data_IF_016918322286
#
_entry.id   IF_016918322286
#
_cell.length_a   1.000
_cell.length_b   1.000
_cell.length_c   1.000
_cell.angle_alpha   90.00
_cell.angle_beta   90.00
_cell.angle_gamma   90.00
#
_symmetry.space_group_name_H-M   'P 1'
#
loop_
_entity.id
_entity.type
_entity.pdbx_description
1 polymer ?
#
# COMPACT_ATOMS: atom_id res chain seq x y z
N UNK A 1 -23.54 -26.81 5.55
CA UNK A 1 -23.73 -25.50 6.27
C UNK A 1 -22.60 -24.67 6.36
N UNK A 2 -22.55 -23.45 5.26
CA UNK A 2 -21.41 -22.36 5.91
C UNK A 2 -21.77 -21.56 6.42
N UNK A 3 -20.82 -21.82 7.92
CA UNK A 3 -21.64 -20.82 8.89
C UNK A 3 -21.01 -19.18 8.61
N UNK A 4 -22.01 -18.80 8.47
CA UNK A 4 -21.16 -17.13 8.34
C UNK A 4 -20.30 -16.99 9.44
N UNK A 5 -19.18 -16.92 9.61
CA UNK A 5 -18.13 -15.87 10.29
C UNK A 5 -18.44 -14.39 10.05
N UNK A 6 -18.74 -13.55 10.93
CA UNK A 6 -18.57 -12.09 11.26
C UNK A 6 -17.43 -12.01 12.31
N UNK A 7 -16.48 -11.38 11.49
CA UNK A 7 -15.66 -10.19 12.54
C UNK A 7 -16.56 -9.37 13.91
N UNK A 8 -17.62 -9.08 13.52
CA UNK A 8 -18.13 -8.22 14.60
C UNK A 8 -19.13 -9.20 15.59
N UNK A 9 -19.07 -10.74 15.06
CA UNK A 9 -19.75 -11.61 16.44
C UNK A 9 -19.17 -13.10 16.41
N UNK A 10 -17.84 -12.43 17.81
CA UNK A 10 -17.29 -13.38 18.48
C UNK A 10 -17.74 -14.75 18.37
N UNK A 11 -19.12 -14.74 18.83
CA UNK A 11 -20.28 -15.92 19.45
C UNK A 11 -20.29 -16.92 18.16
N UNK A 12 -20.30 -17.08 17.14
CA UNK A 12 -20.63 -17.64 16.02
C UNK A 12 -19.52 -18.10 15.14
N UNK A 13 -18.56 -17.97 15.12
CA UNK A 13 -16.86 -18.57 15.16
C UNK A 13 -15.72 -17.64 15.12
N UNK A 14 -14.23 -18.65 15.01
CA UNK A 14 -13.19 -17.92 15.19
C UNK A 14 -13.14 -16.49 14.35
N UNK A 15 -13.37 -14.85 14.71
CA UNK A 15 -13.37 -13.89 13.63
C UNK A 15 -12.25 -13.77 13.40
N UNK A 16 -10.74 -14.59 14.11
CA UNK A 16 -10.11 -13.79 13.97
C UNK A 16 -9.15 -15.20 12.75
N UNK A 17 -10.14 -16.03 12.41
CA UNK A 17 -9.86 -17.27 11.57
C UNK A 17 -9.67 -16.93 10.14
N UNK A 18 -8.12 -16.60 9.69
CA UNK A 18 -7.96 -16.46 8.09
C UNK A 18 -7.15 -15.01 8.43
N UNK A 19 -7.01 -14.00 9.29
CA UNK A 19 -5.81 -13.24 9.42
C UNK A 19 -4.70 -13.92 9.66
N UNK A 20 -3.50 -13.22 9.11
CA UNK A 20 -2.28 -13.37 9.39
C UNK A 20 -1.67 -12.83 10.53
N UNK A 21 -1.04 -13.51 11.67
CA UNK A 21 -0.79 -13.52 12.64
C UNK A 21 0.43 -12.45 12.98
N UNK A 22 1.08 -12.05 11.68
CA UNK A 22 2.44 -10.98 11.82
C UNK A 22 1.54 -9.59 11.79
N UNK A 23 1.10 -9.35 10.50
CA UNK A 23 0.35 -8.34 9.51
C UNK A 23 -0.39 -8.31 8.87
N UNK A 24 -1.52 -7.67 8.48
CA UNK A 24 -2.18 -7.99 7.39
C UNK A 24 -2.35 -6.90 5.92
N UNK A 25 -2.47 -7.18 4.87
CA UNK A 25 -1.71 -6.19 3.86
C UNK A 25 -3.78 -5.79 3.07
N UNK A 26 -3.76 -4.39 3.06
CA UNK A 26 -4.81 -4.56 1.62
C UNK A 26 -3.87 -3.72 0.62
N UNK A 27 -4.13 -4.01 -0.61
CA UNK A 27 -3.24 -3.09 -2.07
C UNK A 27 -3.61 -3.13 -3.10
N UNK A 28 -3.97 -1.81 -3.29
CA UNK A 28 -4.45 -1.67 -5.02
C UNK A 28 -3.53 -0.80 -5.91
N UNK A 29 -3.34 -2.07 -6.91
CA UNK A 29 -2.29 -1.00 -7.64
C UNK A 29 -2.90 -0.73 -9.35
N UNK A 30 -3.10 0.37 -9.49
CA UNK A 30 -3.51 0.71 -10.81
C UNK A 30 -2.74 1.04 -11.88
N UNK A 31 -2.69 0.72 -12.74
CA UNK A 31 -1.72 1.23 -14.33
C UNK A 31 -2.97 1.29 -15.60
N UNK A 32 -3.22 3.02 -16.10
CA UNK A 32 -3.63 3.17 -17.03
C UNK A 32 -2.65 3.17 -18.16
N UNK A 33 -2.51 2.80 -19.06
CA UNK A 33 -1.97 3.07 -20.49
C UNK A 33 -2.95 4.33 -21.25
N UNK A 34 -2.12 5.38 -21.59
CA UNK A 34 -3.19 6.49 -21.78
C UNK A 34 -2.79 6.46 -23.33
N UNK A 35 -1.47 6.34 -23.27
CA UNK A 35 -0.63 6.16 -24.80
C UNK A 35 0.50 5.13 -24.94
N UNK A 36 0.28 4.39 -26.26
CA UNK A 36 1.53 3.69 -26.58
C UNK A 36 1.84 3.89 -27.67
N UNK A 37 3.23 3.48 -28.03
CA UNK A 37 4.24 3.26 -29.60
C UNK A 37 5.06 2.81 -29.35
N UNK A 38 5.15 1.47 -30.58
CA UNK A 38 6.38 1.17 -30.33
C UNK A 38 7.33 1.44 -32.26
N UNK A 39 8.08 1.38 -32.46
CA UNK A 39 8.69 1.64 -34.10
C UNK A 39 10.36 0.91 -33.68
N UNK A 40 11.03 0.20 -34.70
CA UNK A 40 12.28 -0.66 -34.92
C UNK A 40 13.05 0.61 -35.38
N UNK A 41 14.63 1.18 -34.46
CA UNK A 41 15.35 1.62 -34.93
C UNK A 41 16.57 1.70 -33.84
N UNK A 42 17.76 1.82 -34.34
CA UNK A 42 19.23 2.40 -34.12
C UNK A 42 19.50 0.14 -33.21
N UNK A 43 19.00 -0.68 -34.19
CA UNK A 43 19.34 -1.79 -34.30
C UNK A 43 18.32 -2.19 -32.57
N UNK A 44 17.63 -2.17 -33.00
CA UNK A 44 16.25 -2.45 -31.36
C UNK A 44 15.19 -1.75 -31.79
N UNK A 45 14.14 -2.31 -30.80
CA UNK A 45 12.56 -1.87 -31.27
C UNK A 45 12.68 -1.06 -29.76
N UNK A 46 12.00 0.07 -29.83
CA UNK A 46 11.92 1.39 -29.06
C UNK A 46 10.40 1.57 -28.92
N UNK A 47 10.22 1.95 -27.61
CA UNK A 47 8.84 2.28 -27.37
C UNK A 47 8.77 3.99 -26.77
N UNK A 48 7.27 4.24 -26.67
CA UNK A 48 7.10 5.41 -25.88
C UNK A 48 5.66 5.19 -25.27
N UNK A 49 5.71 5.36 -24.00
CA UNK A 49 4.30 5.28 -23.09
C UNK A 49 4.04 6.52 -22.43
N UNK A 50 2.79 6.40 -22.19
CA UNK A 50 2.42 7.50 -21.30
C UNK A 50 1.40 6.94 -20.69
N UNK A 51 1.73 6.57 -18.94
CA UNK A 51 0.53 5.29 -18.21
C UNK A 51 0.39 6.59 -16.65
N UNK A 52 -0.52 6.41 -16.35
CA UNK A 52 -1.16 7.13 -15.36
C UNK A 52 -1.24 5.95 -14.32
N UNK A 53 -0.23 6.16 -12.87
CA UNK A 53 -0.06 5.53 -12.04
C UNK A 53 -0.87 5.45 -10.66
N UNK A 54 -1.57 4.59 -10.06
CA UNK A 54 -1.67 4.82 -8.83
C UNK A 54 -1.56 3.30 -7.90
N UNK A 55 -0.66 3.39 -6.65
CA UNK A 55 -0.48 2.46 -5.70
C UNK A 55 -1.11 2.83 -4.47
N UNK A 56 -1.80 2.49 -3.64
CA UNK A 56 -2.25 2.37 -1.98
C UNK A 56 -1.78 1.06 -1.54
N UNK A 57 -1.10 1.22 -0.51
CA UNK A 57 -1.24 0.40 0.36
C UNK A 57 -1.64 0.28 2.14
N UNK A 58 -2.14 -0.22 2.57
CA UNK A 58 -2.55 -0.76 3.77
C UNK A 58 -1.82 -1.47 4.91
N UNK A 59 -1.18 -1.39 5.74
CA UNK A 59 -0.96 -1.74 6.44
C UNK A 59 -1.75 -2.18 8.11
N UNK A 60 -1.89 -3.98 8.00
CA UNK A 60 -2.82 -3.56 9.86
C UNK A 60 -1.97 -4.86 10.71
N UNK A 61 -1.41 -4.53 11.35
CA UNK A 61 -1.31 -5.69 12.41
C UNK A 61 -2.00 -6.80 12.60
N UNK A 62 -1.83 -7.91 13.16
CA UNK A 62 -2.96 -8.90 13.65
C UNK A 62 -3.41 -8.43 15.36
N UNK A 63 -3.03 -7.80 15.80
CA UNK A 63 -2.93 -7.38 17.52
C UNK A 63 -4.33 -6.25 17.23
N UNK A 64 -4.09 -5.17 16.43
CA UNK A 64 -5.56 -4.56 15.92
C UNK A 64 -6.68 -5.46 15.89
N UNK A 65 -6.80 -6.53 15.28
CA UNK A 65 -8.15 -7.42 15.21
C UNK A 65 -8.41 -8.23 16.17
N UNK A 66 -7.22 -8.61 16.93
CA UNK A 66 -7.34 -9.17 17.99
C UNK A 66 -8.07 -8.45 19.44
N UNK A 67 -7.17 -7.11 19.74
CA UNK A 67 -8.31 -6.18 20.25
C UNK A 67 -9.64 -5.63 20.00
N UNK A 68 -9.98 -5.28 18.72
CA UNK A 68 -11.27 -5.26 18.33
C UNK A 68 -12.28 -6.14 18.48
N UNK A 69 -11.86 -7.85 18.24
CA UNK A 69 -12.58 -8.69 18.14
C UNK A 69 -12.77 -9.08 20.26
N UNK A 70 -11.94 -8.81 20.41
CA UNK A 70 -12.20 -9.15 22.25
C UNK A 70 -11.24 -8.34 22.88
N UNK A 71 -12.00 -7.60 23.77
CA UNK A 71 -11.79 -6.63 24.69
C UNK A 71 -11.55 -7.52 25.91
N UNK A 72 -10.22 -7.33 26.46
CA UNK A 72 -10.29 -7.99 28.23
C UNK A 72 -9.17 -7.15 28.55
N UNK A 73 -8.99 -7.76 30.22
CA UNK A 73 -7.78 -7.57 30.58
C UNK A 73 -6.85 -7.85 30.03
N UNK A 74 -5.93 -7.53 29.45
CA UNK A 74 -4.95 -7.26 28.74
C UNK A 74 -4.45 -6.39 27.76
N UNK A 75 -3.06 -6.64 28.10
CA UNK A 75 -1.76 -5.48 27.41
C UNK A 75 -1.92 -6.08 25.50
N UNK A 76 -2.09 -5.16 24.76
CA UNK A 76 -2.33 -5.26 23.60
C UNK A 76 -1.13 -4.62 22.51
N UNK A 77 -0.03 -5.49 22.00
CA UNK A 77 0.90 -4.82 21.34
C UNK A 77 0.54 -4.58 19.88
N UNK A 78 -0.42 -3.82 20.06
CA UNK A 78 -0.79 -3.35 18.07
C UNK A 78 0.35 -3.04 17.43
N UNK A 79 1.11 -2.27 17.73
CA UNK A 79 2.21 -1.82 16.67
C UNK A 79 2.17 -0.84 15.51
N UNK A 80 2.75 -0.86 14.65
CA UNK A 80 2.51 -0.10 13.37
C UNK A 80 1.81 0.02 12.11
N UNK A 81 0.75 0.92 12.54
CA UNK A 81 -0.32 0.90 11.28
C UNK A 81 0.22 2.10 10.07
N UNK A 82 -0.18 1.66 8.58
CA UNK A 82 0.52 2.14 7.65
C UNK A 82 -0.34 2.49 6.50
N UNK A 83 -0.55 3.62 5.95
CA UNK A 83 -0.94 3.49 4.77
C UNK A 83 -0.49 4.79 4.04
N UNK A 84 0.39 4.18 2.63
CA UNK A 84 0.67 4.94 1.59
C UNK A 84 0.15 4.76 0.33
N UNK A 85 0.03 6.21 0.17
CA UNK A 85 -0.44 5.91 -1.56
C UNK A 85 0.08 7.21 -2.12
N UNK A 86 0.55 6.90 -3.37
CA UNK A 86 1.41 7.31 -4.60
C UNK A 86 0.73 7.62 -5.89
N UNK A 87 0.27 8.36 -6.41
CA UNK A 87 -0.12 8.70 -7.34
C UNK A 87 0.52 9.68 -8.44
N UNK A 88 0.64 9.12 -9.67
CA UNK A 88 1.95 10.05 -10.37
C UNK A 88 1.23 9.29 -12.21
N UNK A 89 1.49 10.37 -12.99
CA UNK A 89 1.89 9.85 -14.37
C UNK A 89 3.33 9.91 -14.58
N UNK A 90 3.50 9.28 -15.65
CA UNK A 90 5.04 8.97 -16.05
C UNK A 90 5.34 8.86 -17.79
N UNK A 91 5.99 9.35 -18.13
CA UNK A 91 6.52 9.08 -19.58
C UNK A 91 7.61 8.45 -19.39
N UNK A 92 7.11 7.31 -19.98
CA UNK A 92 8.75 6.12 -20.26
C UNK A 92 9.24 6.19 -22.18
N UNK A 93 10.71 6.50 -21.88
CA UNK A 93 11.15 5.76 -23.38
C UNK A 93 11.98 4.76 -22.99
N UNK A 94 11.53 3.25 -23.85
CA UNK A 94 12.41 2.25 -24.03
C UNK A 94 12.96 1.67 -25.27
N UNK A 95 14.10 0.84 -25.28
CA UNK A 95 14.91 0.71 -26.09
C UNK A 95 15.41 -1.02 -25.42
N UNK A 96 15.02 -2.02 -26.29
CA UNK A 96 14.96 -3.24 -26.70
C UNK A 96 15.86 -3.90 -27.58
N UNK A 97 17.32 -4.77 -27.57
CA UNK A 97 17.73 -5.11 -28.54
C UNK A 97 18.05 -6.64 -28.50
N UNK A 98 18.68 -7.86 -29.27
CA UNK A 98 19.27 -8.62 -29.14
C UNK A 98 20.83 -8.09 -29.09
N UNK A 99 21.56 -8.50 -28.15
CA UNK A 99 23.16 -8.90 -28.16
C UNK A 99 23.42 -9.78 -28.90
N UNK A 100 22.90 -11.51 -28.79
CA UNK A 100 23.65 -12.25 -29.92
C UNK A 100 22.40 -13.13 -29.98
N UNK A 101 22.18 -14.05 -30.41
CA UNK A 101 21.08 -15.48 -30.25
C UNK A 101 20.39 -15.67 -29.10
N UNK A 102 21.43 -15.61 -28.04
CA UNK A 102 21.19 -16.08 -26.40
C UNK A 102 20.10 -14.87 -25.74
N UNK A 103 20.99 -13.24 -25.96
CA UNK A 103 20.55 -12.80 -24.95
C UNK A 103 20.04 -11.73 -25.82
N UNK A 104 18.54 -11.17 -25.01
CA UNK A 104 17.91 -9.79 -25.01
C UNK A 104 18.38 -8.74 -23.93
N UNK A 105 18.48 -7.60 -24.33
CA UNK A 105 18.55 -6.61 -23.00
C UNK A 105 17.70 -5.58 -23.46
N UNK A 106 17.19 -5.09 -22.59
CA UNK A 106 15.80 -3.66 -22.57
C UNK A 106 16.19 -3.17 -21.25
N UNK A 107 15.71 -1.40 -21.59
CA UNK A 107 16.34 -0.71 -20.59
C UNK A 107 15.11 0.48 -20.85
N UNK A 108 14.31 1.20 -19.93
CA UNK A 108 13.63 2.25 -20.17
C UNK A 108 13.79 3.27 -19.00
N UNK A 109 13.84 4.22 -19.25
CA UNK A 109 13.95 5.58 -18.62
C UNK A 109 12.65 6.61 -18.58
N UNK A 110 12.58 6.68 -17.27
CA UNK A 110 11.12 7.46 -16.92
C UNK A 110 11.18 8.43 -16.55
N UNK A 111 10.40 9.56 -16.76
CA UNK A 111 9.89 10.91 -16.04
C UNK A 111 8.78 11.03 -15.48
N UNK A 112 8.85 11.19 -14.33
CA UNK A 112 7.66 11.11 -13.40
C UNK A 112 7.21 12.25 -13.31
N UNK A 113 5.56 12.57 -13.42
CA UNK A 113 4.80 13.48 -13.02
C UNK A 113 4.07 13.70 -11.54
N UNK A 114 4.22 14.08 -10.45
CA UNK A 114 3.44 13.26 -8.99
C UNK A 114 2.36 14.06 -8.94
N UNK A 115 1.49 13.63 -8.85
CA UNK A 115 -0.30 14.37 -8.48
C UNK A 115 -0.42 14.80 -7.19
N UNK A 116 -0.03 13.01 -6.38
CA UNK A 116 -0.24 12.98 -5.26
C UNK A 116 0.27 11.93 -4.29
N UNK A 117 0.78 12.38 -3.02
CA UNK A 117 1.73 11.37 -2.51
C UNK A 117 0.94 11.13 -0.92
N UNK A 118 0.44 10.47 -0.44
CA UNK A 118 0.18 10.26 0.84
C UNK A 118 0.55 9.15 2.15
N UNK A 119 1.19 9.32 3.02
CA UNK A 119 2.16 8.51 4.02
C UNK A 119 1.33 9.09 5.50
N UNK A 120 0.44 8.10 5.78
CA UNK A 120 -0.08 7.95 7.37
C UNK A 120 0.67 7.16 8.25
N UNK A 121 1.40 7.26 9.38
CA UNK A 121 1.91 6.29 9.96
C UNK A 121 0.84 6.44 11.44
N UNK A 122 0.65 5.56 12.28
CA UNK A 122 0.04 5.33 13.51
C UNK A 122 1.48 4.10 14.22
N UNK A 123 2.41 4.84 15.07
CA UNK A 123 3.59 4.15 15.40
C UNK A 123 3.54 3.51 16.53
N UNK A 124 3.96 2.43 16.97
CA UNK A 124 4.29 1.89 18.55
C UNK A 124 2.85 1.88 19.23
N UNK A 125 1.85 1.58 18.92
CA UNK A 125 0.80 1.67 19.22
C UNK A 125 0.18 0.21 20.13
N UNK A 126 -0.44 1.16 21.51
CA UNK A 126 -0.38 -0.05 22.56
C UNK A 126 -1.34 -0.16 23.33
N UNK A 127 -2.25 -0.96 23.47
CA UNK A 127 -3.30 -0.60 24.43
C UNK A 127 -3.03 -1.40 25.81
N UNK A 128 -2.87 -1.06 26.95
CA UNK A 128 -3.09 -1.95 28.46
C UNK A 128 -4.19 -1.44 29.03
N UNK A 129 -5.74 -2.28 28.91
CA UNK A 129 -6.30 -2.56 29.43
C UNK A 129 -6.20 -3.50 30.84
N UNK A 130 -6.11 -3.04 32.48
CA UNK A 130 -6.61 -3.39 33.57
C UNK A 130 -7.67 -3.51 33.91
N UNK A 131 -8.18 -3.82 35.05
CA UNK A 131 -9.40 -3.67 35.86
C UNK A 131 -9.58 -1.99 37.06
N UNK A 132 -8.37 -1.39 36.59
CA UNK A 132 -7.63 -0.12 37.53
C UNK A 132 -7.90 0.91 36.51
N UNK A 133 -7.34 0.80 35.40
CA UNK A 133 -6.68 1.75 34.36
C UNK A 133 -6.82 0.89 32.71
N UNK A 134 -7.18 1.95 31.73
CA UNK A 134 -6.82 1.71 30.25
C UNK A 134 -5.63 2.97 29.85
N UNK A 135 -4.75 2.11 29.44
CA UNK A 135 -3.40 3.33 29.34
C UNK A 135 -3.25 2.63 27.22
N UNK A 136 -4.09 4.17 26.91
CA UNK A 136 -3.78 4.03 25.29
C UNK A 136 -2.34 4.62 24.90
N UNK A 137 -1.55 4.20 24.03
CA UNK A 137 0.09 4.81 23.53
C UNK A 137 -0.49 4.86 21.88
N UNK A 138 0.59 5.85 21.26
CA UNK A 138 0.40 6.09 19.68
C UNK A 138 0.74 7.36 19.13
N UNK A 139 1.61 7.33 17.95
CA UNK A 139 1.89 8.42 17.79
C UNK A 139 1.87 8.64 15.92
N UNK A 140 1.37 8.91 15.79
CA UNK A 140 0.20 9.81 14.57
C UNK A 140 0.92 10.06 14.29
N UNK A 141 0.98 10.10 12.48
CA UNK A 141 2.00 11.34 11.48
C UNK A 141 1.39 10.80 10.21
N UNK A 142 0.98 12.13 9.90
CA UNK A 142 0.49 11.98 8.39
C UNK A 142 1.24 13.12 7.09
N UNK A 143 1.55 12.35 6.55
CA UNK A 143 2.53 13.35 5.54
C UNK A 143 1.65 13.11 3.93
N UNK A 144 1.27 14.63 3.66
CA UNK A 144 0.37 14.77 2.44
C UNK A 144 1.19 15.70 1.55
N UNK A 145 1.89 15.43 0.49
CA UNK A 145 2.29 15.91 -0.64
C UNK A 145 1.20 16.09 -2.13
N UNK A 146 1.01 17.34 -2.30
CA UNK A 146 -0.14 17.37 -3.31
C UNK A 146 -0.62 18.98 -3.70
N UNK A 147 -0.29 19.27 -5.24
CA UNK A 147 -0.44 20.96 -5.08
C UNK A 147 -1.60 21.38 -5.23
N UNK A 148 -1.80 22.62 -4.21
CA UNK A 148 -2.85 23.09 -3.89
C UNK A 148 -3.77 22.55 -2.14
N UNK A 149 -2.80 21.15 -2.26
CA UNK A 149 -3.43 20.96 -0.33
C UNK A 149 -3.23 21.26 0.44
N UNK A 150 -4.25 22.03 1.81
CA UNK A 150 -4.34 21.98 2.73
C UNK A 150 -5.18 21.82 3.58
N UNK A 151 -4.55 21.64 4.67
CA UNK A 151 -5.66 21.23 5.98
C UNK A 151 -6.28 22.80 6.45
N UNK A 152 -7.35 22.14 6.40
CA UNK A 152 -8.78 23.20 7.39
C UNK A 152 -8.86 22.83 8.93
N UNK A 153 -8.39 23.67 9.58
CA UNK A 153 -8.42 23.48 11.23
C UNK A 153 -9.42 24.33 11.72
N UNK A 154 -10.23 23.47 12.88
CA UNK A 154 -11.33 24.03 13.98
C UNK A 154 -10.51 24.04 14.93
N UNK A 155 -11.05 25.36 15.69
CA UNK A 155 -10.39 25.36 17.52
C UNK A 155 -11.63 25.01 18.02
N UNK A 156 -11.16 23.90 19.25
CA UNK A 156 -12.61 23.87 20.16
C UNK A 156 -11.73 24.35 21.97
N UNK A 157 -12.60 25.01 22.62
CA UNK A 157 -12.24 25.06 23.90
C UNK A 157 -11.86 24.25 24.75
N UNK A 158 -11.00 23.85 25.82
CA UNK A 158 -10.90 22.81 26.46
C UNK A 158 -12.25 22.95 27.85
N UNK A 159 -12.56 21.49 28.02
CA UNK A 159 -13.86 21.58 28.70
C UNK A 159 -13.20 21.68 30.34
N UNK A 160 -12.29 21.08 30.58
CA UNK A 160 -11.82 20.47 31.72
C UNK A 160 -11.09 22.23 32.01
N UNK A 161 -10.32 22.86 31.44
CA UNK A 161 -9.23 23.93 32.21
C UNK A 161 -9.66 25.26 30.52
N UNK A 162 -8.69 26.24 31.59
CA UNK A 162 -8.99 27.67 30.21
C UNK A 162 -8.06 27.19 29.29
N UNK A 163 -8.48 27.90 28.32
CA UNK A 163 -7.85 27.87 26.39
C UNK A 163 -8.51 26.73 25.66
N UNK A 164 -7.82 26.33 24.73
CA UNK A 164 -8.36 26.02 23.20
C UNK A 164 -6.98 25.33 22.48
N UNK A 165 -7.77 24.27 22.01
CA UNK A 165 -6.94 23.47 21.00
C UNK A 165 -6.91 23.86 19.62
N UNK A 166 -5.98 24.00 18.44
CA UNK A 166 -6.64 23.51 17.41
C UNK A 166 -6.59 22.29 16.80
N UNK A 167 -7.67 21.42 15.79
CA UNK A 167 -7.60 20.45 15.31
C UNK A 167 -8.07 20.44 13.76
N UNK A 168 -7.44 19.54 12.88
CA UNK A 168 -7.78 19.20 11.49
C UNK A 168 -9.29 18.97 11.51
N UNK A 169 -9.90 19.54 11.04
CA UNK A 169 -11.67 19.25 10.89
C UNK A 169 -11.78 18.77 9.39
N UNK A 170 -11.52 19.55 8.15
CA UNK A 170 -11.55 19.02 7.27
C UNK A 170 -10.10 19.54 6.19
N UNK A 171 -10.24 19.05 5.00
CA UNK A 171 -9.26 19.45 3.74
C UNK A 171 -9.40 20.52 2.28
N UNK A 172 -8.93 21.05 2.02
CA UNK A 172 -9.13 21.75 0.80
C UNK A 172 -7.92 21.16 -0.32
N UNK A 173 -8.32 21.64 -0.98
CA UNK A 173 -7.39 21.25 -2.81
C UNK A 173 -7.58 22.16 -3.61
N UNK A 174 -6.84 23.65 -3.89
CA UNK A 174 -6.86 24.61 -3.99
C UNK A 174 -6.03 24.50 -5.60
N UNK A 175 -6.85 23.52 -6.08
CA UNK A 175 -5.83 23.80 -7.68
C UNK A 175 -4.79 22.54 -8.23
N UNK A 176 -5.82 21.70 -8.15
CA UNK A 176 -5.26 20.38 -8.43
C UNK A 176 -4.03 20.04 -9.93
N UNK A 177 -3.08 19.73 -9.68
CA UNK A 177 -1.99 19.75 -10.82
C UNK A 177 -0.45 18.79 -10.54
N UNK A 178 0.41 18.87 -11.47
CA UNK A 178 1.44 18.08 -10.70
C UNK A 178 1.83 19.16 -9.39
N UNK A 179 2.24 18.12 -8.29
CA UNK A 179 3.05 18.43 -6.62
C UNK A 179 4.38 17.84 -7.17
N UNK A 180 4.92 17.03 -7.82
CA UNK A 180 5.94 16.53 -7.68
C UNK A 180 6.92 16.28 -9.29
N UNK A 181 8.27 16.01 -8.99
CA UNK A 181 9.16 15.63 -10.18
C UNK A 181 9.55 14.51 -10.03
N UNK A 182 10.16 13.59 -11.00
CA UNK A 182 10.87 12.46 -10.16
C UNK A 182 11.62 11.72 -11.56
N UNK A 183 12.29 10.54 -11.62
CA UNK A 183 12.90 9.93 -12.77
C UNK A 183 13.10 8.46 -12.13
N UNK A 184 12.61 7.67 -13.13
CA UNK A 184 13.03 6.24 -12.60
C UNK A 184 13.85 5.71 -13.92
N UNK A 185 14.01 4.17 -13.58
CA UNK A 185 14.41 3.43 -14.89
C UNK A 185 14.26 2.05 -14.10
N UNK A 186 13.63 0.84 -15.66
CA UNK A 186 14.03 0.20 -15.68
C UNK A 186 15.06 -0.73 -16.80
N UNK A 187 15.24 -2.15 -15.78
CA UNK A 187 16.36 -2.98 -16.15
C UNK A 187 15.69 -3.99 -17.03
N UNK A 188 16.23 -4.93 -18.10
CA UNK A 188 15.62 -6.13 -18.24
C UNK A 188 16.79 -6.87 -19.04
N UNK A 189 16.86 -8.28 -18.89
CA UNK A 189 17.17 -8.85 -20.06
C UNK A 189 16.33 -10.78 -19.92
N UNK A 190 16.45 -10.91 -21.04
CA UNK A 190 16.48 -12.18 -21.39
C UNK A 190 17.19 -13.33 -22.82
N UNK A 191 17.52 -14.56 -21.48
CA UNK A 191 18.29 -15.34 -21.79
C UNK A 191 18.08 -16.81 -22.30
N UNK A 192 18.06 -17.40 -23.09
CA UNK A 192 18.03 -18.37 -24.23
C UNK A 192 19.29 -19.28 -24.17
N UNK A 193 19.51 -20.19 -23.65
CA UNK A 193 20.66 -21.15 -23.98
C UNK A 193 20.26 -21.80 -25.00
N UNK A 194 18.84 -22.39 -25.19
CA UNK A 194 18.48 -23.10 -26.48
C UNK A 194 16.79 -23.00 -26.61
N UNK A 195 16.19 -23.42 -28.00
CA UNK A 195 14.98 -23.58 -27.89
C UNK A 195 13.94 -23.69 -26.99
N UNK A 196 14.35 -25.07 -25.54
CA UNK A 196 13.68 -25.50 -25.16
C UNK A 196 13.73 -24.49 -23.62
N UNK A 197 14.78 -23.22 -23.42
CA UNK A 197 14.54 -22.91 -22.26
C UNK A 197 14.67 -20.96 -22.37
N UNK A 198 14.10 -20.40 -21.35
CA UNK A 198 14.36 -18.66 -21.11
C UNK A 198 14.28 -18.60 -20.01
N UNK A 199 15.08 -17.66 -19.70
CA UNK A 199 15.14 -17.65 -18.33
C UNK A 199 15.42 -15.74 -18.30
N UNK A 200 14.45 -15.22 -17.63
CA UNK A 200 13.99 -13.61 -17.42
C UNK A 200 14.83 -13.12 -16.05
N UNK A 201 15.35 -11.73 -16.25
CA UNK A 201 15.01 -10.95 -15.40
C UNK A 201 15.25 -9.43 -15.65
N UNK A 202 14.28 -9.00 -14.67
CA UNK A 202 14.10 -7.05 -14.34
C UNK A 202 13.51 -6.92 -12.98
N UNK A 203 14.39 -5.74 -13.15
CA UNK A 203 14.30 -4.84 -12.37
C UNK A 203 13.74 -3.06 -13.09
N UNK A 204 12.29 -3.10 -12.30
CA UNK A 204 11.56 -2.11 -12.37
C UNK A 204 11.40 -0.61 -11.35
N UNK A 205 11.25 0.17 -11.92
CA UNK A 205 10.50 1.37 -11.14
C UNK A 205 11.22 1.76 -10.18
N UNK A 206 13.03 1.53 -10.03
CA UNK A 206 14.06 2.11 -9.58
C UNK A 206 13.88 3.37 -9.85
N UNK A 207 13.43 4.34 -9.11
CA UNK A 207 13.42 5.66 -8.92
C UNK A 207 12.57 6.35 -7.69
N UNK A 208 12.85 7.42 -7.54
CA UNK A 208 11.63 8.89 -6.72
C UNK A 208 10.86 9.57 -7.46
N UNK A 209 10.02 10.72 -6.65
CA UNK A 209 9.77 11.92 -6.56
C UNK A 209 9.84 12.99 -5.98
N UNK A 210 10.45 13.70 -6.11
CA UNK A 210 10.74 14.96 -5.50
C UNK A 210 9.39 15.86 -5.62
N UNK A 211 8.80 16.08 -3.83
CA UNK A 211 7.55 16.37 -3.99
C UNK A 211 8.00 18.34 -3.67
N UNK A 212 7.18 19.32 -4.04
CA UNK A 212 7.07 20.59 -4.04
C UNK A 212 6.95 21.18 -2.52
N UNK A 213 5.76 19.90 -1.90
CA UNK A 213 5.14 20.58 -0.42
C UNK A 213 5.39 19.10 0.23
N UNK A 214 5.08 19.45 1.76
CA UNK A 214 5.22 18.39 2.53
C UNK A 214 4.34 19.29 3.83
N UNK A 215 2.89 18.80 3.51
CA UNK A 215 1.83 19.03 4.67
C UNK A 215 1.39 18.05 5.62
N UNK A 216 2.47 18.30 6.45
CA UNK A 216 2.29 17.40 8.03
C UNK A 216 1.63 17.75 9.11
N UNK A 217 1.01 16.07 9.71
CA UNK A 217 0.07 16.61 10.89
C UNK A 217 0.77 15.26 11.82
N UNK A 218 0.30 15.82 12.84
CA UNK A 218 0.38 14.73 14.14
C UNK A 218 -0.67 14.77 15.50
N UNK A 219 -0.60 13.63 16.02
CA UNK A 219 -1.09 13.99 17.49
C UNK A 219 -0.88 14.84 18.31
N UNK A 220 -1.10 15.69 19.24
CA UNK A 220 -0.72 16.06 20.25
C UNK A 220 0.00 15.02 21.52
N UNK A 221 -1.21 14.54 21.85
CA UNK A 221 -0.61 13.69 23.27
C UNK A 221 -0.73 12.52 22.21
N UNK A 222 0.23 12.00 22.85
CA UNK A 222 0.54 9.64 22.45
C UNK A 222 0.48 9.39 23.15
N UNK A 223 -0.05 9.66 24.57
CA UNK A 223 -0.64 8.86 25.72
C UNK A 223 -2.22 9.47 25.93
N UNK A 224 -2.75 8.59 26.33
CA UNK A 224 -4.29 8.56 27.01
C UNK A 224 -4.32 7.65 28.16
N UNK A 225 -4.63 7.88 29.05
CA UNK A 225 -4.91 7.07 30.42
C UNK A 225 -6.36 7.38 30.81
N UNK A 226 -7.04 6.45 31.37
CA UNK A 226 -8.19 6.57 31.80
C UNK A 226 -8.22 5.62 33.37
N UNK A 227 -8.15 5.76 34.41
CA UNK A 227 -8.08 5.55 35.89
C UNK A 227 -9.70 5.02 36.50
N UNK A 228 -10.52 5.64 35.54
CA UNK A 228 -11.54 5.92 36.25
C UNK A 228 -11.84 7.15 37.24
N UNK A 229 -13.28 7.00 37.97
CA UNK A 229 -13.84 7.98 38.64
C UNK A 229 -13.29 8.06 40.38
N UNK A 230 -12.41 9.04 40.66
CA UNK A 230 -11.73 8.87 41.91
C UNK A 230 -11.98 10.31 42.91
N UNK A 231 -12.52 9.99 43.93
CA UNK A 231 -12.54 10.98 45.18
C UNK A 231 -13.74 12.08 44.59
N UNK A 232 -14.66 11.78 44.15
CA UNK A 232 -15.60 12.18 42.82
C UNK A 232 -16.90 13.13 44.51
N UNK A 233 -16.84 14.25 44.06
CA UNK A 233 -17.11 15.22 44.93
C UNK A 233 -18.94 15.39 44.11
N UNK A 234 -19.80 15.51 45.61
CA UNK A 234 -21.55 15.37 45.30
C UNK A 234 -21.89 16.35 44.56
N UNK A 235 -21.37 17.60 45.22
CA UNK A 235 -22.19 18.94 44.78
C UNK A 235 -21.04 19.40 43.89
N UNK A 236 -21.03 20.63 42.97
CA UNK A 236 -20.17 21.30 42.06
C UNK A 236 -19.34 22.59 43.06
N UNK A 237 -19.74 22.61 44.39
CA UNK A 237 -18.36 23.57 45.25
C UNK A 237 -18.02 22.59 46.16
N UNK A 238 -17.95 21.81 45.45
CA UNK A 238 -17.06 20.51 45.85
C UNK A 238 -15.39 20.20 45.12
N UNK A 239 -15.92 20.44 43.79
CA UNK A 239 -15.29 20.48 42.80
C UNK A 239 -14.86 18.93 42.41
N UNK A 240 -14.44 18.65 42.10
CA UNK A 240 -13.72 17.35 41.12
C UNK A 240 -15.05 16.19 40.97
N UNK A 241 -16.25 17.09 40.21
CA UNK A 241 -17.25 16.15 40.00
C UNK A 241 -17.09 15.00 38.86
N UNK A 242 -18.07 14.14 38.82
CA UNK A 242 -17.94 13.03 37.81
C UNK A 242 -17.78 13.85 36.65
N UNK A 243 -18.75 15.06 36.53
CA UNK A 243 -18.66 15.67 35.29
C UNK A 243 -17.36 15.86 34.58
N UNK A 244 -16.57 16.54 36.04
CA UNK A 244 -15.22 17.47 35.83
C UNK A 244 -14.04 16.37 35.32
N UNK A 245 -14.20 15.31 35.93
CA UNK A 245 -13.82 14.31 35.45
C UNK A 245 -13.49 13.74 34.43
N UNK A 246 -14.88 13.59 33.62
CA UNK A 246 -15.17 13.53 32.68
C UNK A 246 -14.72 14.15 31.20
N UNK A 247 -14.96 15.39 31.76
CA UNK A 247 -14.21 16.60 30.82
C UNK A 247 -12.78 16.12 30.80
N UNK A 248 -12.15 16.09 32.00
CA UNK A 248 -10.79 15.80 31.57
C UNK A 248 -10.62 14.92 30.23
N UNK A 249 -11.54 13.52 30.94
CA UNK A 249 -11.03 12.49 30.22
C UNK A 249 -11.18 12.92 28.31
N UNK A 250 -12.46 13.71 28.09
CA UNK A 250 -12.80 13.94 26.98
C UNK A 250 -11.36 14.82 26.18
N UNK A 251 -11.23 15.78 26.99
CA UNK A 251 -9.96 16.65 26.14
C UNK A 251 -8.44 15.73 26.07
N UNK A 252 -7.94 15.03 27.07
CA UNK A 252 -6.78 14.15 27.04
C UNK A 252 -7.35 13.07 25.56
N UNK A 253 -8.59 12.35 25.44
CA UNK A 253 -8.82 11.49 24.21
C UNK A 253 -8.76 12.35 22.83
N UNK A 254 -9.07 13.35 23.04
CA UNK A 254 -9.65 14.22 22.10
C UNK A 254 -7.72 15.03 21.63
N UNK A 255 -6.88 15.11 21.63
CA UNK A 255 -5.49 15.31 21.60
C UNK A 255 -5.12 14.29 21.50
N UNK A 256 -5.47 12.57 21.85
CA UNK A 256 -4.93 11.58 21.09
C UNK A 256 -4.94 11.21 20.07
N UNK A 257 -6.50 11.53 19.57
CA UNK A 257 -6.93 10.69 17.98
C UNK A 257 -6.84 12.19 17.52
N UNK A 258 -7.17 13.74 17.81
CA UNK A 258 -6.52 14.61 16.82
C UNK A 258 -5.22 15.10 15.88
N UNK A 259 -5.55 14.90 14.88
CA UNK A 259 -4.45 15.73 14.23
C UNK A 259 -4.37 17.17 14.59
N UNK A 260 -3.33 17.54 14.79
CA UNK A 260 -2.71 18.93 14.23
C UNK A 260 -2.03 19.57 13.12
N UNK A 261 -2.36 20.23 12.23
CA UNK A 261 -1.26 20.71 11.57
C UNK A 261 -0.26 21.44 11.96
N UNK A 262 0.85 21.18 11.17
CA UNK A 262 2.40 21.61 11.53
C UNK A 262 3.05 22.55 10.27
N UNK A 263 1.61 22.69 9.26
CA UNK A 263 2.00 23.33 8.60
C UNK A 263 3.05 22.24 6.99
N UNK A 264 3.38 23.33 6.15
CA UNK A 264 4.17 22.34 5.16
C UNK A 264 5.65 22.79 5.61
N UNK A 265 6.70 21.90 5.81
CA UNK A 265 7.29 21.20 6.27
C UNK A 265 8.29 21.48 4.74
N UNK A 266 8.07 21.67 3.77
CA UNK A 266 8.79 21.99 2.68
C UNK A 266 8.91 20.97 1.63
N UNK A 267 9.58 20.74 0.86
CA UNK A 267 9.99 19.55 -0.19
C UNK A 267 10.65 18.10 0.51
N UNK A 268 9.71 17.12 -0.06
CA UNK A 268 10.22 15.91 0.19
C UNK A 268 10.29 14.67 -0.71
N UNK A 269 11.00 13.85 -0.51
CA UNK A 269 11.16 13.06 -1.92
C UNK A 269 11.02 11.86 -1.09
N UNK A 270 10.29 10.99 -2.23
CA UNK A 270 9.75 9.86 -1.60
C UNK A 270 10.41 8.16 -2.79
N UNK A 271 10.85 7.52 -2.80
CA UNK A 271 10.68 6.71 -3.11
C UNK A 271 9.88 5.80 -4.10
N UNK A 272 10.36 5.41 -5.46
CA UNK A 272 8.71 3.99 -5.99
C UNK A 272 8.90 3.27 -5.00
N UNK A 273 8.19 2.04 -5.44
CA UNK A 273 7.79 0.90 -5.12
C UNK A 273 8.62 -0.27 -5.82
N UNK A 274 9.94 -0.05 -5.89
CA UNK A 274 10.73 -1.35 -7.01
C UNK A 274 10.23 -2.03 -7.04
N UNK A 275 10.36 -2.78 -7.91
CA UNK A 275 9.62 -4.44 -8.90
C UNK A 275 11.26 -5.01 -9.61
N UNK A 276 11.64 -6.29 -8.59
CA UNK A 276 12.69 -7.55 -9.20
C UNK A 276 11.60 -8.81 -10.06
N UNK A 277 11.41 -9.24 -10.92
CA UNK A 277 11.28 -10.52 -11.30
C UNK A 277 12.32 -11.44 -11.99
N UNK A 278 12.29 -12.54 -11.58
CA UNK A 278 12.82 -13.29 -12.01
C UNK A 278 12.41 -14.42 -12.44
N UNK A 279 11.90 -14.72 -13.66
CA UNK A 279 11.30 -16.01 -14.45
C UNK A 279 12.10 -17.01 -15.14
N UNK A 280 11.28 -18.62 -15.59
CA UNK A 280 12.42 -19.07 -16.10
C UNK A 280 10.88 -19.79 -17.10
N UNK A 281 11.00 -20.20 -17.76
CA UNK A 281 9.93 -20.67 -19.12
C UNK A 281 10.72 -22.31 -19.26
N UNK A 282 9.96 -23.32 -19.50
CA UNK A 282 10.69 -24.27 -20.31
C UNK A 282 9.37 -24.59 -21.04
N UNK A 283 10.04 -24.94 -22.24
CA UNK A 283 9.09 -25.69 -23.30
C UNK A 283 8.66 -27.11 -23.18
N UNK A 284 7.98 -27.47 -23.57
CA UNK A 284 8.23 -29.20 -23.43
C UNK A 284 8.04 -29.94 -24.80
N UNK A 285 9.59 -30.74 -24.79
CA UNK A 285 10.15 -31.12 -26.00
C UNK A 285 9.27 -31.86 -26.97
N UNK A 286 8.19 -32.80 -26.23
CA UNK A 286 7.58 -33.92 -27.04
C UNK A 286 6.16 -33.43 -27.82
N UNK A 287 6.17 -32.01 -26.79
CA UNK A 287 4.71 -31.43 -27.24
C UNK A 287 5.18 -29.62 -27.34
N UNK A 288 5.90 -28.98 -28.08
CA UNK A 288 6.06 -27.52 -28.24
C UNK A 288 5.47 -26.35 -27.95
N UNK A 289 3.51 -26.94 -27.52
CA UNK A 289 2.90 -25.84 -27.45
C UNK A 289 1.81 -25.89 -26.34
N UNK A 290 2.84 -26.60 -24.56
CA UNK A 290 3.28 -26.74 -23.76
C UNK A 290 4.02 -26.09 -23.09
N UNK A 291 3.80 -24.63 -22.15
CA UNK A 291 4.71 -24.11 -21.66
C UNK A 291 4.57 -24.17 -20.11
N UNK A 292 5.82 -24.74 -18.96
CA UNK A 292 5.73 -24.12 -17.91
C UNK A 292 6.52 -23.17 -17.66
N UNK A 293 6.31 -22.18 -16.19
CA UNK A 293 6.77 -21.37 -15.92
C UNK A 293 6.67 -21.20 -14.84
N UNK A 294 7.91 -20.75 -13.95
CA UNK A 294 7.99 -20.33 -12.61
C UNK A 294 8.47 -18.76 -12.99
N UNK A 295 8.18 -18.44 -11.77
CA UNK A 295 8.39 -16.63 -11.90
C UNK A 295 8.22 -16.34 -10.06
N UNK A 296 9.46 -15.66 -10.08
CA UNK A 296 9.90 -14.67 -8.70
C UNK A 296 9.78 -13.24 -8.67
N UNK A 297 8.06 -13.03 -8.12
CA UNK A 297 8.35 -10.84 -8.00
C UNK A 297 8.52 -10.74 -6.96
N UNK A 298 9.28 -9.93 -6.72
CA UNK A 298 9.57 -9.39 -5.11
C UNK A 298 9.58 -7.68 -5.35
N UNK A 299 8.19 -7.03 -4.33
CA UNK A 299 8.71 -6.06 -4.79
C UNK A 299 8.78 -5.16 -3.43
N UNK A 300 10.31 -4.03 -3.49
CA UNK A 300 10.95 -3.09 -2.49
C UNK A 300 9.48 -2.23 -2.20
N UNK A 301 9.29 -2.52 -0.70
CA UNK A 301 8.42 -1.24 -0.11
C UNK A 301 9.04 -1.04 1.86
N UNK A 302 10.61 -0.88 1.59
CA UNK A 302 11.16 -0.88 2.90
C UNK A 302 10.88 -2.12 3.53
N UNK A 303 10.69 -2.01 5.00
CA UNK A 303 10.12 -3.04 6.13
C UNK A 303 8.77 -3.74 5.47
N UNK A 304 7.86 -3.49 4.40
CA UNK A 304 6.77 -4.43 3.92
C UNK A 304 7.16 -4.64 2.57
N UNK A 305 8.58 -5.12 2.09
CA UNK A 305 9.15 -5.72 1.16
C UNK A 305 7.99 -7.12 1.09
N UNK A 306 7.97 -7.80 -0.20
CA UNK A 306 7.17 -8.84 -0.40
C UNK A 306 7.66 -9.54 -1.48
N UNK A 307 7.11 -10.66 -1.63
CA UNK A 307 7.62 -11.85 -2.82
C UNK A 307 6.52 -12.75 -2.78
N UNK A 308 6.22 -12.91 -4.03
CA UNK A 308 5.44 -13.29 -4.94
C UNK A 308 6.02 -14.78 -5.81
N UNK A 309 6.45 -16.17 -5.36
CA UNK A 309 6.42 -17.20 -6.29
C UNK A 309 4.53 -18.16 -7.46
N UNK A 310 5.14 -18.00 -8.39
CA UNK A 310 4.30 -18.28 -9.18
C UNK A 310 4.72 -19.84 -9.82
N UNK A 311 3.99 -20.58 -10.20
CA UNK A 311 3.79 -21.37 -11.54
C UNK A 311 3.14 -21.13 -12.16
N UNK A 312 3.10 -21.71 -13.49
CA UNK A 312 2.17 -21.78 -14.54
C UNK A 312 2.24 -22.70 -15.44
N UNK A 313 1.17 -23.15 -16.00
CA UNK A 313 1.40 -24.16 -17.08
C UNK A 313 0.03 -23.03 -18.62
N UNK A 314 0.66 -23.13 -19.41
CA UNK A 314 0.52 -22.61 -20.79
C UNK A 314 0.14 -23.52 -21.93
N UNK A 315 -0.72 -23.47 -22.18
CA UNK A 315 -1.34 -24.38 -23.56
C UNK A 315 -1.81 -23.45 -24.34
N UNK A 316 -1.07 -23.53 -25.95
CA UNK A 316 -1.21 -23.11 -27.22
C UNK A 316 -1.93 -23.86 -28.60
N UNK A 317 -2.32 -24.66 -28.41
CA UNK A 317 -2.98 -26.00 -28.97
C UNK A 317 -2.74 -25.28 -30.58
N UNK A 318 -3.65 -24.08 -30.93
CA UNK A 318 -4.14 -23.85 -32.08
C UNK A 318 -3.32 -22.02 -31.77
N UNK A 319 -3.34 -21.72 -33.45
CA UNK A 319 -2.50 -20.36 -33.66
C UNK A 319 -3.53 -18.94 -33.62
N UNK A 320 -4.59 -19.33 -32.85
CA UNK A 320 -5.86 -18.25 -32.36
C UNK A 320 -6.42 -19.07 -31.29
N UNK A 321 -6.15 -20.03 -30.72
CA UNK A 321 -6.78 -19.79 -29.47
C UNK A 321 -5.29 -20.40 -28.12
N UNK A 322 -5.43 -19.81 -27.64
CA UNK A 322 -4.35 -20.47 -26.12
C UNK A 322 -4.98 -20.17 -24.98
N UNK A 323 -4.73 -20.85 -23.88
CA UNK A 323 -4.83 -20.58 -22.72
C UNK A 323 -3.73 -21.31 -21.29
N UNK A 324 -4.02 -20.88 -20.22
CA UNK A 324 -3.00 -20.86 -18.78
C UNK A 324 -3.58 -21.09 -17.78
N UNK A 325 -3.42 -21.51 -17.42
CA UNK A 325 -3.60 -21.72 -15.45
C UNK A 325 -2.37 -21.79 -14.82
N UNK A 326 -2.59 -20.96 -13.21
CA UNK A 326 -1.41 -20.39 -12.49
C UNK A 326 -1.65 -20.41 -11.14
N UNK A 327 -0.66 -21.05 -10.11
CA UNK A 327 -0.66 -20.75 -8.49
C UNK A 327 0.33 -19.99 -8.50
N UNK A 328 0.24 -19.43 -7.20
CA UNK A 328 1.21 -18.20 -7.05
C UNK A 328 0.27 -18.12 -5.28
N UNK A 329 1.86 -18.01 -5.02
CA UNK A 329 1.70 -18.04 -3.13
C UNK A 329 2.72 -17.14 -2.72
N UNK A 330 2.14 -16.28 -1.90
CA UNK A 330 2.75 -15.16 -1.26
C UNK A 330 3.05 -15.20 0.07
N UNK A 331 3.18 -14.19 0.88
CA UNK A 331 3.77 -13.90 2.36
C UNK A 331 2.15 -14.15 3.23
N UNK A 332 1.12 -13.31 2.44
CA UNK A 332 -0.64 -13.16 2.68
C UNK A 332 -1.19 -13.88 2.28
N UNK A 333 -1.36 -15.02 0.80
CA UNK A 333 -2.45 -15.10 -0.02
C UNK A 333 -1.68 -16.37 -0.48
N UNK A 334 -2.32 -17.29 -0.85
CA UNK A 334 -2.72 -18.32 -2.21
C UNK A 334 -3.51 -17.92 -3.28
N UNK A 335 -3.05 -17.76 -4.22
CA UNK A 335 -4.22 -17.85 -5.36
C UNK A 335 -4.01 -18.78 -6.40
N UNK A 336 -4.99 -19.22 -6.96
CA UNK A 336 -5.55 -19.82 -8.44
C UNK A 336 -6.19 -19.04 -9.29
N UNK A 337 -5.19 -18.62 -10.67
CA UNK A 337 -5.99 -18.22 -11.75
C UNK A 337 -5.83 -18.96 -12.86
N UNK A 338 -6.86 -19.03 -13.71
CA UNK A 338 -6.96 -19.29 -15.39
C UNK A 338 -7.05 -17.91 -15.98
N UNK A 339 -6.91 -18.74 -17.74
CA UNK A 339 -7.15 -18.04 -18.69
C UNK A 339 -7.58 -18.45 -20.03
N UNK A 340 -8.42 -18.04 -20.62
CA UNK A 340 -8.70 -17.98 -21.88
C UNK A 340 -8.80 -17.23 -22.99
N UNK A 341 -8.07 -17.44 -24.46
CA UNK A 341 -7.64 -16.24 -25.11
C UNK A 341 -7.94 -16.77 -26.40
N UNK A 342 -9.20 -16.09 -26.71
CA UNK A 342 -9.29 -16.38 -28.02
C UNK A 342 -8.81 -15.12 -29.06
N UNK A 343 -8.07 -15.28 -30.39
CA UNK A 343 -7.41 -14.09 -31.09
C UNK A 343 -7.27 -14.68 -32.64
N UNK A 344 -8.51 -14.82 -33.53
CA UNK A 344 -8.13 -15.02 -34.68
C UNK A 344 -7.35 -13.38 -35.50
N UNK A 345 -7.62 -13.63 -36.72
CA UNK A 345 -7.35 -12.51 -37.29
C UNK A 345 -8.03 -11.05 -36.96
N UNK A 346 -7.56 -10.12 -36.57
CA UNK A 346 -7.97 -8.62 -36.06
C UNK A 346 -9.30 -8.88 -35.01
N UNK A 347 -9.70 -9.98 -34.32
CA UNK A 347 -10.38 -9.64 -33.50
C UNK A 347 -9.21 -10.53 -32.14
N UNK A 348 -9.68 -10.18 -30.78
CA UNK A 348 -9.28 -10.40 -29.51
C UNK A 348 -9.83 -10.65 -28.40
N UNK A 349 -10.49 -11.72 -27.46
CA UNK A 349 -10.70 -11.82 -26.43
C UNK A 349 -10.25 -12.60 -25.52
N UNK A 350 -9.94 -11.96 -24.05
CA UNK A 350 -9.84 -13.20 -23.32
C UNK A 350 -10.66 -13.05 -22.40
N UNK A 351 -10.78 -14.51 -21.05
CA UNK A 351 -11.58 -14.85 -20.18
C UNK A 351 -10.71 -15.18 -19.15
N UNK A 352 -11.08 -15.15 -17.64
CA UNK A 352 -9.87 -15.15 -16.52
C UNK A 352 -10.61 -15.24 -15.28
#
# INVERSE_FOLDING_TARGET
>A
DKKKTSFLNPYLSDPLKGFNKNWNRVGADVSLTLLSGGFKAFGGYNTVEINAKSTTNVKLPYELFRFAADVGNDTYNIGDLYVNSQNYVEIALGHSRDINSKWRVGAKLKVLLGVADADVKMQNVTAQLTGDSWTLHGDAQAHMSMKGWKYKTATKEYKSQEGSYSYINDVDVDGAGIGGVGLAADLGTVFRPDKYWEGSAALLDVGFIHWSNDCYATNTDKDFTFSGFHDTGVTSSEGNTADDQWDKYSDQIAQFYNLQDKGDQGSRTTMLSARMNIGVRYTLPVYEKLHFGLLSATRFCGKHTWTEGRLSANWEPLCWLDGGVNLAANTFSTSMGWVVNVHPKGFNVFFG
#
